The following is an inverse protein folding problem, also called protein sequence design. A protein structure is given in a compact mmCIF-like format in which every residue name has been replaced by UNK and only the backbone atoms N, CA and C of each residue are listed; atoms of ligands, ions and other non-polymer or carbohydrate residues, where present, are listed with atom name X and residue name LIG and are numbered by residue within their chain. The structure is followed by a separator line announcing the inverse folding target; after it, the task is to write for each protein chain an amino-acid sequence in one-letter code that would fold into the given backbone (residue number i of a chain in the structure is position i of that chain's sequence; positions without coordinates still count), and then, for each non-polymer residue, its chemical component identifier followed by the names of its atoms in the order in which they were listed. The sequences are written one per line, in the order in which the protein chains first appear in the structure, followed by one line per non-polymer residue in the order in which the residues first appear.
data_IF_965178105952
#
_entry.id   IF_965178105952
#
_cell.length_a   1.000
_cell.length_b   1.000
_cell.length_c   1.000
_cell.angle_alpha   90.00
_cell.angle_beta   90.00
_cell.angle_gamma   90.00
#
_symmetry.space_group_name_H-M   'P 1'
#
loop_
_entity.id
_entity.type
_entity.pdbx_description
1 polymer ?
#
# COMPACT_ATOMS: atom_id res chain seq x y z
N UNK A 1 1.61 -14.17 -17.93
CA UNK A 1 1.79 -14.59 -16.50
C UNK A 1 2.00 -16.61 -16.97
N UNK A 2 3.40 -16.65 -16.39
CA UNK A 2 3.80 -17.68 -16.02
C UNK A 2 3.52 -18.87 -14.49
N UNK A 3 3.35 -19.99 -14.56
CA UNK A 3 2.90 -20.92 -13.04
C UNK A 3 4.27 -20.20 -12.21
N UNK A 4 5.17 -19.84 -12.41
CA UNK A 4 6.30 -19.29 -11.59
C UNK A 4 5.92 -17.94 -11.37
N UNK A 5 5.11 -17.37 -11.80
CA UNK A 5 4.55 -15.64 -11.50
C UNK A 5 3.62 -15.96 -10.35
N UNK A 6 2.40 -16.36 -10.93
CA UNK A 6 1.49 -17.38 -10.49
C UNK A 6 2.23 -17.41 -8.89
N UNK A 7 2.86 -18.74 -8.57
CA UNK A 7 3.26 -19.30 -7.06
C UNK A 7 4.11 -17.50 -6.27
N UNK A 8 4.68 -16.64 -7.32
CA UNK A 8 5.20 -15.64 -6.34
C UNK A 8 4.38 -14.40 -5.97
N UNK A 9 3.45 -14.30 -6.63
CA UNK A 9 2.10 -13.18 -6.60
C UNK A 9 1.70 -14.09 -5.39
N UNK A 10 1.27 -15.09 -5.23
CA UNK A 10 0.95 -16.18 -4.53
C UNK A 10 1.23 -16.18 -3.12
N UNK A 11 2.51 -16.20 -2.98
CA UNK A 11 3.39 -16.17 -1.60
C UNK A 11 3.60 -14.79 -1.50
N UNK A 12 4.19 -13.46 -1.65
CA UNK A 12 3.62 -12.04 -1.96
C UNK A 12 2.36 -12.03 -0.93
N UNK A 13 1.31 -12.40 -1.72
CA UNK A 13 -0.42 -12.06 -1.07
C UNK A 13 -0.11 -12.55 0.01
N UNK A 14 0.32 -13.57 0.15
CA UNK A 14 0.52 -14.79 1.81
C UNK A 14 1.23 -13.92 2.76
N UNK A 15 2.04 -13.52 2.21
CA UNK A 15 3.28 -12.23 3.34
C UNK A 15 2.24 -11.44 3.79
N UNK A 16 1.74 -10.50 2.53
CA UNK A 16 1.05 -9.67 3.48
C UNK A 16 -0.26 -9.58 4.24
N UNK A 17 -0.80 -10.18 4.02
CA UNK A 17 -2.38 -10.85 5.08
C UNK A 17 -1.93 -11.08 6.09
N UNK A 18 -0.62 -12.01 6.15
CA UNK A 18 0.07 -12.31 7.79
C UNK A 18 0.33 -11.27 8.37
N UNK A 19 1.12 -10.56 7.57
CA UNK A 19 1.77 -9.23 8.44
C UNK A 19 1.07 -8.58 8.81
N UNK A 20 0.03 -8.28 8.18
CA UNK A 20 -1.44 -7.55 8.37
C UNK A 20 -2.27 -7.76 9.67
N UNK A 21 -2.26 -9.04 9.72
CA UNK A 21 -3.05 -9.86 10.76
C UNK A 21 -2.60 -9.56 12.47
N UNK A 22 -0.94 -9.31 12.08
CA UNK A 22 -0.37 -9.14 13.27
C UNK A 22 -0.01 -7.88 13.57
N UNK A 23 -0.56 -6.54 13.16
CA UNK A 23 -0.38 -5.42 13.06
C UNK A 23 -1.60 -4.21 13.41
N UNK A 24 -2.17 -4.12 14.89
CA UNK A 24 -3.38 -3.71 15.31
C UNK A 24 -2.98 -2.26 15.14
N UNK A 25 -1.70 -1.57 15.07
CA UNK A 25 -1.15 -0.15 15.07
C UNK A 25 -1.89 0.60 13.68
N UNK A 26 -2.54 0.00 13.00
CA UNK A 26 -2.63 0.73 11.38
C UNK A 26 -3.76 1.10 11.24
N UNK A 27 -4.58 0.98 12.28
CA UNK A 27 -6.29 1.77 11.52
C UNK A 27 -6.30 3.01 12.55
N UNK A 28 -5.08 4.08 13.07
CA UNK A 28 -6.17 5.29 13.75
C UNK A 28 -5.27 6.60 12.82
N UNK A 29 -5.25 7.81 13.20
CA UNK A 29 -4.72 8.82 12.61
C UNK A 29 -2.93 8.43 11.91
N UNK A 30 -2.69 7.81 12.60
CA UNK A 30 -1.16 7.33 12.64
C UNK A 30 -0.96 6.84 11.70
N UNK A 31 -0.53 5.71 10.88
CA UNK A 31 -0.86 4.06 9.97
C UNK A 31 0.56 4.21 9.67
N UNK A 32 1.47 3.88 10.20
CA UNK A 32 2.68 3.10 10.12
C UNK A 32 2.25 1.31 10.36
N UNK A 33 1.60 0.74 8.71
CA UNK A 33 1.57 -0.20 8.69
C UNK A 33 2.46 -0.72 7.47
N UNK A 34 3.20 -2.32 7.97
CA UNK A 34 3.71 -2.97 6.92
C UNK A 34 3.70 -3.23 6.02
N UNK A 35 2.09 -3.24 5.57
CA UNK A 35 1.38 -3.13 4.20
C UNK A 35 1.30 -2.06 3.46
N UNK A 36 1.84 -0.71 3.87
CA UNK A 36 2.02 0.42 3.40
C UNK A 36 3.83 -0.14 2.66
N UNK A 37 4.55 -0.22 3.31
CA UNK A 37 5.61 -0.38 3.25
C UNK A 37 5.55 -1.58 2.12
N UNK A 38 5.05 -2.70 2.10
CA UNK A 38 4.85 -3.58 0.96
C UNK A 38 4.51 -3.45 -0.49
N UNK A 39 3.38 -1.87 -0.70
CA UNK A 39 2.64 -1.59 -1.32
C UNK A 39 4.10 -0.70 -2.33
N UNK A 40 5.28 0.23 -1.91
CA UNK A 40 6.27 0.01 -2.82
C UNK A 40 6.83 -1.18 -3.92
N UNK A 41 6.17 -2.52 -3.67
CA UNK A 41 7.14 -3.52 -4.44
C UNK A 41 6.51 -3.20 -5.93
N UNK A 42 5.64 -3.58 -6.04
CA UNK A 42 4.91 -2.58 -7.58
C UNK A 42 5.66 -1.54 -8.61
N UNK A 43 6.11 -0.25 -7.82
CA UNK A 43 7.06 0.73 -8.22
C UNK A 43 8.22 0.09 -8.88
N UNK A 44 9.22 -0.71 -8.37
CA UNK A 44 10.13 -1.56 -8.65
C UNK A 44 10.16 -2.48 -10.10
N UNK A 45 8.82 -3.15 -9.68
CA UNK A 45 7.94 -4.39 -10.79
C UNK A 45 6.58 -4.42 -11.14
N UNK A 46 6.00 -3.85 -11.74
CA UNK A 46 4.66 -4.13 -11.77
C UNK A 46 3.98 -5.22 -11.63
N UNK A 47 4.12 -6.43 -12.29
CA UNK A 47 3.87 -7.68 -12.41
C UNK A 47 3.23 -8.19 -10.76
N UNK A 48 3.72 -7.69 -10.19
CA UNK A 48 3.19 -7.19 -8.50
C UNK A 48 2.07 -6.77 -8.10
N UNK A 49 1.72 -5.23 -9.22
CA UNK A 49 0.35 -4.91 -8.82
C UNK A 49 -1.14 -5.90 -8.59
N UNK A 50 -1.38 -6.73 -9.27
CA UNK A 50 -2.89 -7.59 -8.31
C UNK A 50 -2.21 -8.13 -7.34
N UNK A 51 -1.20 -8.76 -7.08
CA UNK A 51 -1.17 -9.51 -5.52
C UNK A 51 -1.17 -8.40 -4.61
N UNK A 52 -0.63 -7.11 -4.65
CA UNK A 52 -1.15 -6.06 -3.73
C UNK A 52 -2.59 -5.26 -3.33
N UNK A 53 -3.06 -5.57 -4.62
CA UNK A 53 -4.39 -4.82 -4.79
C UNK A 53 -5.48 -6.28 -3.73
N UNK A 54 -5.24 -7.59 -4.34
CA UNK A 54 -6.03 -8.26 -3.88
C UNK A 54 -5.42 -9.09 -2.47
N UNK A 55 -3.60 -8.60 -2.36
CA UNK A 55 -3.70 -8.86 -0.61
C UNK A 55 -3.97 -7.40 0.43
N UNK A 56 -3.78 -6.63 -0.29
CA UNK A 56 -4.37 -5.36 -0.02
C UNK A 56 -6.20 -5.12 0.54
N UNK A 57 -6.80 -5.32 -0.40
CA UNK A 57 -8.33 -6.27 0.00
C UNK A 57 -8.93 -6.82 0.78
N UNK A 58 -8.08 -7.85 0.75
CA UNK A 58 -8.05 -8.99 1.71
C UNK A 58 -7.65 -8.67 2.91
N UNK A 59 -6.82 -8.01 3.22
CA UNK A 59 -6.10 -7.43 4.71
C UNK A 59 -7.33 -6.46 5.41
N UNK A 60 -8.14 -5.79 4.35
CA UNK A 60 -8.49 -4.66 4.92
C UNK A 60 -10.26 -5.29 4.89
N UNK A 61 -10.50 -6.30 4.76
CA UNK A 61 -11.53 -7.14 5.06
C UNK A 61 -12.11 -7.44 6.47
N UNK A 62 -10.51 -7.46 7.22
CA UNK A 62 -10.60 -7.96 8.67
C UNK A 62 -10.50 -6.45 9.03
N UNK A 63 -10.41 -5.14 8.78
CA UNK A 63 -10.03 -4.15 9.37
C UNK A 63 -11.49 -3.91 10.33
N UNK A 64 -11.38 -2.90 11.15
CA UNK A 64 -12.35 -2.55 12.14
C UNK A 64 -13.72 -2.05 11.00
N UNK A 65 -13.33 -1.55 9.91
CA UNK A 65 -14.07 -0.56 8.64
C UNK A 65 -14.66 -1.41 8.09
N UNK A 66 -14.47 -2.89 8.23
CA UNK A 66 -14.45 -3.60 7.22
C UNK A 66 -14.71 -4.05 5.87
N UNK A 67 -15.46 -4.13 5.29
CA UNK A 67 -16.06 -4.07 3.25
C UNK A 67 -15.35 -2.68 3.05
N UNK A 68 -16.01 -1.36 3.82
CA UNK A 68 -15.64 -0.28 3.48
C UNK A 68 -14.12 0.43 2.99
N UNK A 69 -13.40 0.07 3.89
CA UNK A 69 -11.85 -0.13 3.91
C UNK A 69 -11.08 -0.78 3.00
N UNK A 70 -11.68 -2.41 2.73
CA UNK A 70 -11.58 -3.22 1.39
C UNK A 70 -11.68 -2.10 0.25
N UNK A 71 -12.67 -1.73 -0.01
CA UNK A 71 -13.02 -0.80 -1.01
C UNK A 71 -12.15 0.49 -0.88
N UNK A 72 -12.22 1.00 -0.14
CA UNK A 72 -11.73 2.28 -0.19
C UNK A 72 -9.87 1.83 -0.21
N UNK A 73 -8.76 1.34 0.52
CA UNK A 73 -7.71 0.54 0.19
C UNK A 73 -7.78 0.24 -1.25
N UNK A 74 -8.32 -0.94 -1.51
CA UNK A 74 -8.31 -1.13 -3.00
C UNK A 74 -8.26 -0.17 -4.38
N UNK A 75 -9.58 1.19 -3.42
CA UNK A 75 -9.13 1.80 -4.68
C UNK A 75 -7.94 3.07 -5.05
N UNK A 76 -7.21 2.86 -3.44
CA UNK A 76 -6.33 3.84 -3.39
C UNK A 76 -5.24 3.44 -4.43
N UNK A 77 -4.73 1.37 -4.28
CA UNK A 77 -4.03 1.06 -4.75
C UNK A 77 -4.17 1.06 -6.46
N UNK A 78 -5.37 0.86 -6.72
CA UNK A 78 -5.66 0.96 -8.73
C UNK A 78 -5.44 2.38 -8.88
N UNK A 79 -6.12 3.50 -7.99
CA UNK A 79 -5.46 4.73 -8.90
C UNK A 79 -3.85 4.87 -8.98
N UNK A 80 -3.32 4.47 -7.43
CA UNK A 80 -2.07 4.93 -7.47
C UNK A 80 -0.71 3.85 -8.59
N UNK A 81 -1.08 2.60 -8.70
CA UNK A 81 -0.92 1.56 -9.41
C UNK A 81 -1.28 2.54 -11.25
N UNK A 82 -2.07 2.67 -11.16
CA UNK A 82 -2.56 3.50 -12.77
C UNK A 82 -1.66 4.64 -13.30
N UNK A 83 -1.46 5.52 -12.37
CA UNK A 83 -0.15 6.50 -12.39
C UNK A 83 1.00 6.18 -12.63
N UNK A 84 1.62 5.04 -11.55
CA UNK A 84 2.68 4.84 -11.29
C UNK A 84 2.98 4.05 -13.20
N UNK A 85 2.52 3.79 -13.57
CA UNK A 85 2.42 3.10 -15.05
C UNK A 85 3.47 3.75 -15.64
N UNK A 86 3.35 5.17 -15.84
CA UNK A 86 3.86 6.60 -16.56
C UNK A 86 5.37 7.12 -15.67
N UNK A 87 5.41 6.80 -14.53
CA UNK A 87 6.41 7.37 -13.69
C UNK A 87 7.36 6.10 -13.13
N UNK A 88 8.59 6.07 -13.79
CA UNK A 88 9.79 5.97 -13.44
C UNK A 88 10.41 5.45 -12.10
N UNK A 89 10.07 6.68 -11.43
CA UNK A 89 11.20 6.99 -10.40
C UNK A 89 10.09 6.46 -9.16
N UNK A 90 10.52 5.70 -8.13
CA UNK A 90 9.83 4.93 -6.57
C UNK A 90 9.42 6.05 -5.56
N UNK A 91 10.37 6.86 -5.52
CA UNK A 91 9.92 8.23 -4.51
C UNK A 91 8.26 8.92 -5.25
N UNK A 92 8.39 9.37 -6.53
CA UNK A 92 7.14 9.61 -7.48
C UNK A 92 5.98 8.88 -7.06
N UNK A 93 6.29 7.82 -7.36
CA UNK A 93 4.82 6.48 -7.05
C UNK A 93 4.73 6.88 -5.50
N UNK A 94 5.78 6.89 -4.73
CA UNK A 94 5.65 7.02 -3.14
C UNK A 94 4.59 8.18 -2.89
N UNK A 95 5.21 9.53 -3.51
CA UNK A 95 4.22 10.71 -3.33
C UNK A 95 2.37 10.36 -3.37
N UNK A 96 2.54 10.02 -5.11
CA UNK A 96 1.42 9.46 -5.41
C UNK A 96 0.28 8.46 -4.78
N UNK A 97 0.99 7.50 -4.06
CA UNK A 97 0.31 6.67 -3.49
C UNK A 97 -0.03 7.20 -2.15
N UNK A 98 1.20 8.17 -1.31
CA UNK A 98 0.38 8.50 0.01
C UNK A 98 -0.09 9.44 0.11
N UNK A 99 -0.53 10.47 -1.55
CA UNK A 99 -1.81 11.59 -1.81
C UNK A 99 -2.78 11.15 -2.03
N UNK A 100 -3.06 9.58 -2.28
CA UNK A 100 -4.39 9.07 -2.80
C UNK A 100 -4.54 8.55 -1.45
N UNK A 101 -3.90 7.64 -0.81
CA UNK A 101 -4.23 6.97 0.86
C UNK A 101 -4.30 8.26 1.48
N UNK A 102 -3.82 9.29 1.59
CA UNK A 102 -4.23 10.40 2.22
C UNK A 102 -5.48 11.24 2.44
N UNK A 103 -6.40 11.40 0.50
CA UNK A 103 -7.38 12.11 0.31
C UNK A 103 -8.57 10.78 0.54
N UNK A 104 -8.61 9.94 0.05
CA UNK A 104 -9.35 8.60 0.56
C UNK A 104 -9.78 7.99 1.63
N UNK A 105 -8.63 7.54 2.37
CA UNK A 105 -8.34 6.92 3.25
C UNK A 105 -8.70 8.25 4.88
N UNK A 106 -8.34 9.41 4.82
CA UNK A 106 -8.68 10.45 5.49
C UNK A 106 -10.23 11.09 5.42
N UNK A 107 -10.84 10.56 4.11
CA UNK A 107 -12.38 11.20 3.39
C UNK A 107 -12.83 9.67 4.31
N UNK A 108 -12.66 8.79 3.96
CA UNK A 108 -13.30 7.50 5.31
C UNK A 108 -13.46 7.73 6.72
N UNK A 109 -12.31 7.63 6.56
CA UNK A 109 -12.13 7.83 8.65
C UNK A 109 -13.30 9.41 9.12
N UNK A 110 -13.11 10.39 8.26
CA UNK A 110 -13.43 11.22 8.58
C UNK A 110 -15.01 11.23 8.14
N UNK A 111 -15.65 10.38 7.31
CA UNK A 111 -17.06 10.10 7.51
C UNK A 111 -17.48 9.20 8.30
N UNK A 112 -16.65 8.13 9.15
CA UNK A 112 -17.09 7.44 9.69
C UNK A 112 -16.94 7.34 11.31
N UNK A 113 -15.71 8.77 11.91
CA UNK A 113 -15.18 8.58 12.75
C UNK A 113 -15.41 10.30 13.63
N UNK A 114 -15.72 11.02 12.48
CA UNK A 114 -16.02 12.72 12.32
C UNK A 114 -14.59 13.07 12.57
N UNK A 115 -14.03 12.81 12.76
CA UNK A 115 -12.33 13.44 12.71
C UNK A 115 -12.31 14.66 11.84
N UNK A 116 -11.50 15.53 12.03
CA UNK A 116 -11.30 16.41 11.12
C UNK A 116 -10.18 15.91 9.74
N UNK A 117 -11.18 16.34 8.80
CA UNK A 117 -10.38 15.57 7.58
C UNK A 117 -9.18 16.26 6.93
N UNK A 118 -8.82 17.52 7.18
CA UNK A 118 -7.42 18.26 7.16
C UNK A 118 -6.45 17.24 7.83
N UNK A 119 -6.83 17.45 9.17
CA UNK A 119 -5.29 16.65 9.80
C UNK A 119 -5.30 15.03 10.02
N UNK A 120 -6.18 14.51 9.75
CA UNK A 120 -6.68 13.26 9.10
C UNK A 120 -5.73 12.97 7.59
N UNK A 121 -6.10 13.92 6.88
CA UNK A 121 -4.78 13.92 5.90
C UNK A 121 -3.58 13.93 5.33
N UNK A 122 -3.32 14.72 6.41
CA UNK A 122 -1.57 15.15 6.87
C UNK A 122 -1.54 14.09 7.26
N UNK A 123 -2.10 13.44 8.71
CA UNK A 123 -1.24 12.53 9.15
C UNK A 123 -1.44 10.84 8.28
N UNK A 124 -2.25 10.65 8.05
CA UNK A 124 -2.12 9.63 6.91
C UNK A 124 -1.23 9.63 6.30
N UNK A 125 -1.37 10.84 5.33
CA UNK A 125 -0.16 11.19 3.92
C UNK A 125 0.81 11.11 4.59
N UNK A 126 1.13 11.81 5.27
CA UNK A 126 2.34 12.08 5.97
C UNK A 126 3.14 10.69 6.67
N UNK A 127 2.21 9.61 7.03
CA UNK A 127 2.88 8.45 7.96
C UNK A 127 3.05 7.72 6.50
N UNK A 128 1.99 7.25 5.57
CA UNK A 128 2.42 6.86 4.17
C UNK A 128 3.97 6.93 3.24
N UNK A 129 3.89 8.39 3.57
CA UNK A 129 4.82 8.98 2.44
C UNK A 129 6.30 8.87 2.86
N UNK A 130 6.27 8.81 4.73
CA UNK A 130 7.50 8.19 5.34
C UNK A 130 7.88 6.99 4.69
N UNK A 131 6.78 6.31 5.31
CA UNK A 131 6.93 4.88 5.07
C UNK A 131 7.58 4.04 4.07
N UNK A 132 6.33 4.48 3.10
CA UNK A 132 7.15 4.40 1.42
C UNK A 132 8.22 4.76 1.33
N UNK A 133 8.34 6.16 1.70
CA UNK A 133 9.73 6.93 1.42
C UNK A 133 11.09 5.76 1.44
N UNK A 134 10.91 5.38 3.03
CA UNK A 134 11.65 4.82 3.83
C UNK A 134 12.02 3.44 3.14
N UNK A 135 10.76 2.58 2.48
CA UNK A 135 10.45 1.25 1.95
C UNK A 135 11.46 1.13 0.67
N UNK A 136 10.61 2.27 0.18
CA UNK A 136 11.67 2.54 -1.18
C UNK A 136 12.98 2.29 -1.59
N UNK A 137 13.43 3.61 -0.62
CA UNK A 137 14.81 3.11 0.11
C UNK A 137 15.97 2.10 0.10
N UNK A 138 15.52 1.36 1.39
CA UNK A 138 15.48 0.30 1.24
C UNK A 138 15.52 -0.85 0.58
N UNK A 139 14.60 -0.66 -0.70
CA UNK A 139 14.46 -1.87 -1.58
C UNK A 139 15.87 -1.57 -2.90
N UNK A 140 15.68 -0.32 -2.51
CA UNK A 140 17.32 0.23 -3.66
C UNK A 140 17.90 -0.14 -3.36
N UNK A 141 18.48 0.27 -2.39
CA UNK A 141 20.32 -0.20 -1.41
C UNK A 141 20.18 -1.62 -1.17
N UNK A 142 19.19 -2.10 -0.93
CA UNK A 142 19.45 -3.91 -0.81
C UNK A 142 18.88 -4.60 -2.36
N UNK A 143 19.82 -5.64 -1.88
CA UNK A 143 19.71 -7.14 -3.16
C UNK A 143 17.98 -7.24 -3.56
N UNK A 144 17.02 -6.77 -2.54
CA UNK A 144 15.62 -6.93 -2.93
C UNK A 144 15.55 -6.14 -4.47
N UNK A 145 15.81 -5.12 -4.99
CA UNK A 145 15.83 -4.40 -5.89
C UNK A 145 15.58 -5.82 -7.31
N UNK A 146 17.19 -6.51 -7.36
CA UNK A 146 17.20 -7.74 -8.21
C UNK A 146 16.64 -8.83 -8.15
N UNK A 147 15.92 -9.22 -6.80
CA UNK A 147 15.15 -10.36 -6.87
C UNK A 147 13.92 -9.82 -7.33
N UNK A 148 13.42 -8.51 -7.28
CA UNK A 148 12.22 -7.81 -7.68
C UNK A 148 11.65 -7.85 -8.89
N UNK A 149 13.24 -7.26 -9.43
CA UNK A 149 13.34 -6.86 -11.32
C UNK A 149 13.30 -8.38 -11.88
N UNK A 150 14.08 -8.93 -11.81
CA UNK A 150 14.56 -10.55 -12.61
C UNK A 150 13.49 -11.40 -11.85
N UNK A 151 12.33 -11.42 -11.04
CA UNK A 151 11.38 -12.37 -10.90
C UNK A 151 9.90 -12.41 -11.78
#
# INVERSE_FOLDING_TARGET
MNIKDLVKNAILIAIYVVVIGVNPIGFGAIQFRIGEALSVIPFFNRKYVPALIIGGALANLYSPLGPIDMVVGAACAIIAYSFSKFIKSPYINSLIFATASGILVAGELSYTGDVPFFLTALSVGGSTLFITLLASYLVEKSNLKKIIKES
#
